data_IF_620333479244
#
_entry.id   IF_620333479244
#
_cell.length_a   1.000
_cell.length_b   1.000
_cell.length_c   1.000
_cell.angle_alpha   90.00
_cell.angle_beta   90.00
_cell.angle_gamma   90.00
#
_symmetry.space_group_name_H-M   'P 1'
#
loop_
_entity.id
_entity.type
_entity.pdbx_description
1 polymer ?
#
# COMPACT_ATOMS: atom_id res chain seq x y z
N UNK A 1 43.57 -53.84 -5.27
CA UNK A 1 42.41 -53.55 -4.77
C UNK A 1 42.08 -52.13 -4.83
N UNK A 2 41.39 -51.62 -5.51
CA UNK A 2 41.08 -50.30 -5.60
C UNK A 2 39.80 -50.16 -5.82
N UNK A 3 38.58 -50.48 -4.81
CA UNK A 3 37.02 -49.92 -4.78
C UNK A 3 37.11 -48.41 -4.26
N UNK A 4 36.21 -47.71 -4.84
CA UNK A 4 36.19 -46.34 -4.46
C UNK A 4 36.60 -45.09 -5.42
N UNK A 5 35.15 -44.75 -6.06
CA UNK A 5 34.86 -43.45 -6.55
C UNK A 5 34.13 -43.29 -7.47
N UNK A 6 32.85 -44.33 -7.85
CA UNK A 6 32.19 -43.72 -8.56
C UNK A 6 30.54 -43.09 -7.81
N UNK A 7 30.07 -43.74 -6.50
CA UNK A 7 29.01 -43.89 -5.99
C UNK A 7 28.97 -42.21 -5.41
N UNK A 8 29.76 -41.59 -4.66
CA UNK A 8 30.24 -40.41 -4.04
C UNK A 8 30.09 -39.01 -5.05
N UNK A 9 30.95 -38.93 -6.32
CA UNK A 9 30.11 -38.36 -7.55
C UNK A 9 28.77 -37.83 -8.05
N UNK A 10 28.19 -39.10 -8.07
CA UNK A 10 26.92 -39.38 -8.56
C UNK A 10 25.82 -38.43 -7.48
N UNK A 11 26.31 -38.55 -6.13
CA UNK A 11 25.55 -37.90 -5.02
C UNK A 11 25.28 -36.22 -5.17
N UNK A 12 26.26 -35.89 -5.64
CA UNK A 12 26.65 -34.53 -5.48
C UNK A 12 26.14 -34.11 -6.98
N UNK A 13 26.44 -34.34 -8.18
CA UNK A 13 25.71 -34.16 -9.42
C UNK A 13 24.09 -34.19 -9.45
N UNK A 14 23.67 -35.11 -8.72
CA UNK A 14 22.41 -35.37 -8.21
C UNK A 14 21.59 -33.81 -7.63
N UNK A 15 22.28 -34.26 -6.80
CA UNK A 15 21.60 -32.81 -5.61
C UNK A 15 21.87 -31.69 -6.52
N UNK A 16 22.78 -30.98 -7.13
CA UNK A 16 23.19 -30.43 -7.93
C UNK A 16 21.82 -29.65 -8.76
N UNK A 17 21.33 -30.46 -9.43
CA UNK A 17 20.06 -30.99 -10.50
C UNK A 17 19.25 -30.57 -10.05
N UNK A 18 18.99 -31.07 -8.82
CA UNK A 18 17.47 -31.21 -8.03
C UNK A 18 17.46 -29.80 -7.81
N UNK A 19 18.18 -28.37 -7.19
CA UNK A 19 18.49 -27.71 -6.55
C UNK A 19 18.07 -27.02 -7.85
N UNK A 20 18.91 -27.08 -9.25
CA UNK A 20 18.81 -25.98 -10.24
C UNK A 20 16.85 -25.84 -10.76
N UNK A 21 16.94 -27.44 -10.39
CA UNK A 21 15.12 -27.31 -11.06
C UNK A 21 14.53 -26.75 -9.87
N UNK A 22 14.85 -26.87 -8.95
CA UNK A 22 13.62 -26.11 -7.86
C UNK A 22 13.84 -24.96 -7.74
N UNK A 23 14.94 -24.36 -7.90
CA UNK A 23 15.30 -23.05 -8.09
C UNK A 23 14.40 -22.41 -9.63
N UNK A 24 14.58 -23.10 -10.61
CA UNK A 24 14.16 -22.76 -12.07
C UNK A 24 12.17 -22.71 -11.63
N UNK A 25 11.84 -23.05 -10.86
CA UNK A 25 10.56 -23.94 -10.63
C UNK A 25 10.10 -22.86 -9.76
N UNK A 26 10.99 -22.04 -9.03
CA UNK A 26 10.42 -21.20 -7.53
C UNK A 26 11.01 -19.45 -8.83
N UNK A 27 11.46 -19.82 -9.88
CA UNK A 27 11.82 -18.70 -10.48
C UNK A 27 10.31 -18.05 -11.43
N UNK A 28 10.10 -19.16 -11.86
CA UNK A 28 9.09 -19.75 -12.78
C UNK A 28 7.92 -18.97 -12.09
N UNK A 29 7.32 -19.41 -11.12
CA UNK A 29 5.97 -19.37 -10.14
C UNK A 29 6.42 -17.65 -9.65
N UNK A 30 7.65 -17.60 -9.53
CA UNK A 30 7.59 -16.07 -9.40
C UNK A 30 7.37 -14.69 -10.34
N UNK A 31 7.70 -15.55 -11.32
CA UNK A 31 7.20 -14.25 -12.32
C UNK A 31 5.37 -14.67 -12.72
N UNK A 32 4.78 -15.91 -12.58
CA UNK A 32 3.01 -15.52 -12.90
C UNK A 32 2.82 -14.51 -12.28
N UNK A 33 2.66 -13.63 -11.58
CA UNK A 33 1.96 -12.21 -11.52
C UNK A 33 2.30 -11.52 -12.51
N UNK A 34 3.87 -11.24 -12.46
CA UNK A 34 3.70 -10.06 -13.87
C UNK A 34 3.76 -10.60 -14.95
N UNK A 35 3.80 -12.25 -15.18
CA UNK A 35 2.96 -12.72 -17.05
C UNK A 35 1.75 -12.40 -16.96
N UNK A 36 1.05 -13.12 -16.03
CA UNK A 36 -0.64 -12.98 -15.56
C UNK A 36 -1.37 -11.32 -15.86
N UNK A 37 -0.33 -10.51 -15.28
CA UNK A 37 -1.06 -9.03 -15.45
C UNK A 37 -0.31 -8.47 -16.75
N UNK A 38 0.39 -8.60 -17.30
CA UNK A 38 0.97 -8.03 -18.73
C UNK A 38 0.00 -8.96 -19.85
N UNK A 39 -0.52 -10.31 -19.77
CA UNK A 39 -1.31 -11.05 -20.63
C UNK A 39 -2.89 -10.41 -20.15
N UNK A 40 -2.96 -9.67 -19.10
CA UNK A 40 -4.60 -9.89 -18.73
C UNK A 40 -5.33 -10.97 -18.31
N UNK A 41 -4.14 -11.74 -17.93
CA UNK A 41 -4.63 -13.14 -17.11
C UNK A 41 -5.25 -13.39 -15.94
N UNK A 42 -6.28 -12.98 -14.98
CA UNK A 42 -6.40 -13.00 -13.97
C UNK A 42 -6.35 -13.98 -13.38
N UNK A 43 -6.48 -15.61 -13.47
CA UNK A 43 -6.50 -16.67 -13.23
C UNK A 43 -4.75 -17.23 -12.72
N UNK A 44 -3.90 -16.81 -14.33
CA UNK A 44 -2.40 -16.78 -13.77
C UNK A 44 -1.99 -15.96 -12.84
N UNK A 45 -2.13 -14.47 -12.95
CA UNK A 45 -2.40 -13.42 -11.65
C UNK A 45 -2.41 -14.06 -10.29
N UNK A 46 -3.76 -14.54 -10.14
CA UNK A 46 -3.68 -15.47 -9.12
C UNK A 46 -3.29 -16.60 -8.31
N UNK A 47 -2.80 -17.42 -9.04
CA UNK A 47 -1.63 -18.27 -8.96
C UNK A 47 -0.87 -17.41 -8.47
N UNK A 48 -0.16 -16.94 -9.29
CA UNK A 48 1.05 -16.39 -8.58
C UNK A 48 1.02 -15.66 -7.35
N UNK A 49 -0.61 -14.63 -7.15
CA UNK A 49 -0.22 -14.10 -5.74
C UNK A 49 -0.88 -14.80 -4.39
N UNK A 50 -1.08 -16.21 -4.92
CA UNK A 50 -1.49 -17.30 -3.91
C UNK A 50 -0.35 -17.76 -3.07
N UNK A 51 0.60 -18.02 -4.60
CA UNK A 51 1.92 -18.93 -3.84
C UNK A 51 3.05 -17.87 -3.30
N UNK A 52 2.78 -15.86 -3.04
CA UNK A 52 3.52 -15.51 -2.10
C UNK A 52 5.01 -15.40 -2.40
N UNK A 53 5.25 -16.44 -3.41
CA UNK A 53 7.06 -16.41 -3.82
C UNK A 53 7.52 -15.29 -4.54
N UNK A 54 6.83 -14.08 -4.84
CA UNK A 54 6.97 -13.11 -5.71
C UNK A 54 6.06 -12.39 -5.88
N UNK A 55 5.75 -11.01 -4.64
CA UNK A 55 4.96 -10.29 -4.58
C UNK A 55 5.26 -9.15 -6.13
N UNK A 56 3.99 -8.94 -7.03
CA UNK A 56 3.90 -8.14 -7.64
C UNK A 56 4.40 -6.31 -7.47
N UNK A 57 5.32 -5.80 -7.63
CA UNK A 57 5.89 -5.01 -6.62
C UNK A 57 5.01 -3.11 -7.90
N UNK A 58 4.19 -3.31 -7.71
CA UNK A 58 3.36 -2.07 -8.06
C UNK A 58 2.78 -1.06 -6.93
N UNK A 59 3.50 -1.57 -5.48
CA UNK A 59 3.36 -0.60 -4.85
C UNK A 59 4.11 1.07 -4.85
N UNK A 60 4.65 1.03 -5.75
CA UNK A 60 5.84 2.34 -5.70
C UNK A 60 5.11 2.96 -6.99
N UNK A 61 4.15 2.14 -8.05
CA UNK A 61 4.17 2.50 -9.07
C UNK A 61 2.40 3.48 -9.37
N UNK A 62 2.29 3.57 -10.74
CA UNK A 62 1.12 4.51 -10.77
C UNK A 62 0.14 3.13 -10.73
N UNK A 63 -1.22 3.39 -9.85
CA UNK A 63 -1.90 2.53 -10.02
C UNK A 63 -3.24 3.12 -10.70
N UNK A 64 -3.34 2.84 -12.05
CA UNK A 64 -4.33 3.25 -12.89
C UNK A 64 -4.45 4.84 -13.53
N UNK A 65 -3.38 5.42 -12.62
CA UNK A 65 -3.48 6.79 -12.80
C UNK A 65 -3.54 7.67 -11.31
N UNK A 66 -2.53 6.73 -10.33
CA UNK A 66 -2.96 7.12 -8.89
C UNK A 66 -1.64 7.08 -8.25
N UNK A 67 -0.66 8.08 -8.60
CA UNK A 67 0.80 7.67 -8.20
C UNK A 67 0.79 7.94 -6.56
N UNK A 68 0.36 7.23 -5.70
CA UNK A 68 1.11 7.45 -4.33
C UNK A 68 2.25 8.29 -3.69
N UNK A 69 3.32 8.22 -4.07
CA UNK A 69 4.54 8.42 -3.81
C UNK A 69 4.85 9.75 -4.47
N UNK A 70 4.26 10.22 -5.63
CA UNK A 70 4.20 11.63 -6.43
C UNK A 70 2.75 12.41 -6.04
N UNK A 71 2.33 12.69 -4.90
CA UNK A 71 1.23 13.11 -4.66
C UNK A 71 1.01 13.34 -2.96
N UNK A 72 0.89 15.05 -3.23
CA UNK A 72 0.66 15.56 -1.81
C UNK A 72 -0.88 15.28 -1.22
N UNK A 73 -0.55 15.12 0.34
CA UNK A 73 -1.75 15.03 1.14
C UNK A 73 -1.97 16.21 2.06
N UNK A 74 -3.28 16.53 2.19
CA UNK A 74 -3.24 17.92 2.84
C UNK A 74 -4.68 17.23 3.63
N UNK A 75 -4.89 17.64 5.11
CA UNK A 75 -6.04 17.79 5.64
C UNK A 75 -6.60 19.01 5.58
N UNK A 76 -7.51 18.94 4.96
CA UNK A 76 -8.40 20.28 5.12
C UNK A 76 -9.77 20.02 6.22
N UNK A 77 -9.69 20.71 7.13
CA UNK A 77 -10.93 20.91 7.98
C UNK A 77 -11.69 22.32 8.30
N UNK A 78 -12.59 22.24 8.74
CA UNK A 78 -12.99 23.32 9.51
C UNK A 78 -13.13 23.16 11.26
N UNK A 79 -12.62 24.72 11.88
CA UNK A 79 -13.51 24.84 13.59
C UNK A 79 -14.30 25.49 13.58
N UNK A 80 -15.03 24.76 14.45
CA UNK A 80 -16.18 25.13 15.45
C UNK A 80 -16.35 27.00 15.44
N UNK A 81 -15.22 27.31 15.14
CA UNK A 81 -15.53 29.45 14.88
C UNK A 81 -15.82 29.54 13.75
N UNK A 82 -15.98 28.95 12.27
CA UNK A 82 -16.15 28.79 11.09
C UNK A 82 -14.66 28.71 10.55
N UNK A 83 -13.57 28.85 11.14
CA UNK A 83 -12.28 29.18 10.51
C UNK A 83 -12.10 27.66 10.00
N UNK A 84 -11.31 27.57 8.47
CA UNK A 84 -11.05 26.68 7.70
C UNK A 84 -9.43 26.62 7.70
N UNK A 85 -8.83 25.43 7.71
CA UNK A 85 -7.09 25.26 7.95
C UNK A 85 -7.01 24.44 7.03
N UNK A 86 -5.79 24.32 6.31
CA UNK A 86 -4.99 23.45 5.76
C UNK A 86 -3.84 22.94 6.80
N UNK A 87 -3.60 21.41 6.48
CA UNK A 87 -2.29 20.47 7.32
C UNK A 87 -2.05 19.82 6.36
N UNK A 88 -0.74 20.08 5.41
CA UNK A 88 -0.16 19.05 5.05
C UNK A 88 0.47 18.08 6.06
N UNK A 89 0.49 16.45 5.30
CA UNK A 89 1.03 15.77 6.00
C UNK A 89 2.57 15.49 5.20
N UNK A 90 3.20 16.25 6.26
CA UNK A 90 4.86 16.48 5.75
C UNK A 90 5.73 14.85 6.60
N UNK A 91 6.46 14.31 5.77
CA UNK A 91 7.36 13.70 7.09
C UNK A 91 7.13 13.98 8.21
N UNK A 92 7.55 15.00 8.91
CA UNK A 92 7.67 15.07 9.96
C UNK A 92 6.26 15.45 10.82
N UNK A 93 5.61 15.51 10.11
CA UNK A 93 3.63 15.43 10.88
C UNK A 93 3.69 13.64 10.41
N UNK A 94 4.09 13.50 10.06
CA UNK A 94 4.01 11.78 9.69
C UNK A 94 4.28 10.91 10.80
N UNK A 95 6.02 11.17 11.17
CA UNK A 95 6.62 10.95 12.04
C UNK A 95 6.10 10.27 13.51
N UNK A 96 4.65 11.97 13.58
CA UNK A 96 3.94 11.25 14.81
C UNK A 96 3.37 10.53 14.94
N UNK A 97 2.87 9.63 14.00
CA UNK A 97 2.08 8.23 14.03
C UNK A 97 2.88 7.40 14.73
N UNK A 98 1.97 6.44 15.88
CA UNK A 98 2.56 6.02 16.91
C UNK A 98 2.39 4.37 16.33
N UNK A 99 2.80 3.73 16.59
CA UNK A 99 2.71 2.21 17.01
C UNK A 99 3.55 1.36 15.80
N UNK A 100 3.19 -0.06 15.61
CA UNK A 100 3.82 -0.90 14.57
C UNK A 100 3.68 -0.35 12.98
N UNK A 101 4.67 -1.05 12.16
CA UNK A 101 4.13 -0.56 10.77
C UNK A 101 2.87 -0.98 10.57
N UNK A 102 2.43 -2.33 10.33
CA UNK A 102 1.33 -2.82 10.04
C UNK A 102 0.04 -1.62 10.33
N UNK A 103 0.21 -0.95 11.03
CA UNK A 103 -0.97 -0.28 11.92
C UNK A 103 -0.94 1.64 10.72
N UNK A 104 0.26 1.87 10.53
CA UNK A 104 0.61 2.92 9.90
C UNK A 104 0.71 2.66 8.54
N UNK A 105 0.56 1.29 7.95
CA UNK A 105 0.42 0.59 6.48
C UNK A 105 -1.02 0.93 6.20
N UNK A 106 -1.68 0.62 7.05
CA UNK A 106 -3.32 -0.13 7.10
C UNK A 106 -3.77 1.84 7.08
N UNK A 107 -3.44 2.76 7.65
CA UNK A 107 -3.92 4.14 7.37
C UNK A 107 -3.66 4.61 6.01
N UNK A 108 -2.03 4.48 6.17
CA UNK A 108 -1.52 4.92 4.39
C UNK A 108 -2.18 4.36 3.60
N UNK A 109 -2.17 2.90 3.66
CA UNK A 109 -2.72 2.34 1.93
C UNK A 109 -4.23 3.06 2.04
N UNK A 110 -5.26 2.85 3.33
CA UNK A 110 -6.36 3.44 3.15
C UNK A 110 -6.74 4.86 2.40
N UNK A 111 -5.50 5.55 2.85
CA UNK A 111 -5.89 7.23 2.61
C UNK A 111 -5.51 7.23 1.06
N UNK A 112 -4.46 6.72 1.32
CA UNK A 112 -3.42 7.15 -0.10
C UNK A 112 -3.65 6.28 -1.36
N UNK A 113 -4.57 5.11 -1.14
CA UNK A 113 -5.05 4.37 -2.15
C UNK A 113 -6.74 4.76 -2.34
N UNK A 114 -7.29 5.54 -1.81
CA UNK A 114 -8.87 6.03 -1.59
C UNK A 114 -9.23 5.91 -3.06
N UNK A 115 -8.72 6.70 -3.88
CA UNK A 115 -9.14 7.17 -5.04
C UNK A 115 -9.36 5.51 -6.49
N UNK A 116 -8.33 4.99 -5.20
CA UNK A 116 -8.78 3.39 -6.60
C UNK A 116 -9.30 2.32 -6.25
N UNK A 117 -10.01 2.36 -4.38
CA UNK A 117 -10.24 1.68 -3.55
C UNK A 117 -11.87 1.67 -3.57
N UNK A 118 -12.43 0.58 -3.69
CA UNK A 118 -14.17 0.54 -3.35
C UNK A 118 -13.99 1.62 -1.91
N UNK A 119 -15.08 2.16 -1.92
CA UNK A 119 -15.45 3.11 -0.62
C UNK A 119 -15.38 2.54 0.71
N UNK A 120 -16.67 1.59 0.82
CA UNK A 120 -16.26 0.90 2.09
C UNK A 120 -15.27 0.52 2.54
N UNK A 121 -14.28 0.06 2.18
CA UNK A 121 -12.86 -0.36 2.34
C UNK A 121 -11.88 0.60 3.14
N UNK A 122 -11.73 2.02 2.32
CA UNK A 122 -11.26 2.78 3.00
C UNK A 122 -11.87 3.95 3.96
N UNK A 123 -13.15 4.48 3.59
CA UNK A 123 -14.38 5.08 4.71
C UNK A 123 -14.24 4.63 5.82
N UNK A 124 -14.48 3.38 6.44
CA UNK A 124 -14.26 2.79 7.30
C UNK A 124 -12.92 2.93 7.97
N UNK A 125 -11.94 3.00 7.36
CA UNK A 125 -10.63 3.50 8.46
C UNK A 125 -10.20 5.19 8.43
N UNK A 126 -10.87 5.72 7.69
CA UNK A 126 -11.12 7.56 7.16
C UNK A 126 -11.79 7.83 8.85
N UNK A 127 -13.09 6.75 8.96
CA UNK A 127 -14.05 7.14 10.13
C UNK A 127 -13.30 6.96 11.18
N UNK A 128 -12.95 5.38 11.08
CA UNK A 128 -12.59 5.23 12.50
C UNK A 128 -10.96 6.11 13.09
N UNK A 129 -10.11 6.47 11.61
CA UNK A 129 -8.78 7.59 12.29
C UNK A 129 -9.18 8.63 12.83
N UNK A 130 -9.71 9.19 11.87
CA UNK A 130 -10.43 11.10 12.26
C UNK A 130 -11.49 11.33 12.66
N UNK A 131 -12.55 10.29 13.25
CA UNK A 131 -13.25 10.56 13.99
C UNK A 131 -13.23 11.47 15.37
N UNK A 132 -14.05 12.09 16.25
CA UNK A 132 -13.15 12.93 17.03
C UNK A 132 -13.39 11.63 17.83
N UNK A 133 -11.88 12.38 19.26
CA UNK A 133 -10.93 11.49 19.76
C UNK A 133 -10.25 9.82 18.77
N UNK A 134 -9.91 9.81 17.42
CA UNK A 134 -9.92 9.19 17.12
C UNK A 134 -8.68 9.05 17.09
N UNK A 135 -7.40 7.97 16.56
CA UNK A 135 -6.38 7.74 16.77
C UNK A 135 -5.07 8.90 16.20
N UNK A 136 -5.96 8.58 14.35
CA UNK A 136 -5.26 9.72 13.50
C UNK A 136 -5.31 10.97 14.44
N UNK A 137 -6.51 11.64 14.44
CA UNK A 137 -7.03 12.69 14.32
C UNK A 137 -6.27 13.47 15.53
N UNK A 138 -5.83 12.66 17.01
CA UNK A 138 -4.82 13.18 18.19
C UNK A 138 -3.51 13.04 17.67
N UNK A 139 -3.08 11.79 16.77
CA UNK A 139 -1.42 12.16 16.34
C UNK A 139 -1.32 13.38 15.35
N UNK A 140 -1.76 13.32 14.64
CA UNK A 140 -2.09 14.84 13.57
C UNK A 140 -2.45 15.92 14.10
N UNK A 141 -2.37 15.80 15.28
CA UNK A 141 -2.83 17.26 16.25
C UNK A 141 -3.91 18.11 15.62
N UNK A 142 -5.16 17.35 15.19
CA UNK A 142 -5.98 18.37 15.08
C UNK A 142 -7.00 18.40 15.93
N UNK A 143 -7.29 19.70 16.27
CA UNK A 143 -7.96 20.58 17.32
C UNK A 143 -9.82 19.49 17.84
N UNK A 144 -9.64 19.45 18.56
CA UNK A 144 -10.62 18.67 19.15
C UNK A 144 -12.34 19.86 18.98
N UNK A 145 -12.39 20.98 18.67
CA UNK A 145 -13.49 21.51 17.87
C UNK A 145 -13.02 21.87 16.24
N UNK A 146 -12.55 20.63 15.97
CA UNK A 146 -13.01 20.58 14.26
C UNK A 146 -14.16 20.20 14.11
N UNK A 147 -15.25 20.83 13.80
CA UNK A 147 -16.36 20.20 12.80
C UNK A 147 -16.17 19.35 11.85
N UNK A 148 -15.24 19.40 10.55
CA UNK A 148 -15.45 18.57 9.88
C UNK A 148 -13.65 18.26 9.30
N UNK A 149 -13.47 17.15 9.05
CA UNK A 149 -12.13 16.94 8.04
C UNK A 149 -12.33 16.44 6.83
N UNK A 150 -11.32 16.67 5.63
CA UNK A 150 -11.07 15.87 4.16
C UNK A 150 -9.95 15.67 4.55
N UNK A 151 -9.55 14.76 3.68
CA UNK A 151 -8.18 14.53 2.57
C UNK A 151 -8.43 15.16 1.45
N UNK A 152 -7.49 15.82 1.08
CA UNK A 152 -7.22 16.39 -0.25
C UNK A 152 -5.77 15.69 -0.65
N UNK A 153 -5.91 15.13 -1.97
CA UNK A 153 -4.88 14.48 -2.71
C UNK A 153 -4.83 15.29 -4.07
N UNK A 154 -3.30 15.41 -3.93
CA UNK A 154 -3.17 16.01 -5.60
C UNK A 154 -1.56 15.78 -5.57
N UNK A 155 -2.02 15.08 -7.16
CA UNK A 155 -0.67 14.64 -7.92
C UNK A 155 0.21 15.85 -7.64
N UNK A 156 2.10 15.45 -8.19
CA UNK A 156 2.90 16.04 -8.24
C UNK A 156 3.54 15.57 -9.23
N UNK A 157 3.05 14.14 -10.02
CA UNK A 157 3.71 13.19 -11.53
C UNK A 157 3.54 14.92 -12.48
N UNK A 158 4.64 15.27 -13.00
CA UNK A 158 4.57 16.00 -14.06
C UNK A 158 3.51 15.80 -15.28
N UNK A 159 3.14 16.75 -15.86
CA UNK A 159 2.43 17.06 -16.80
C UNK A 159 1.06 16.79 -16.17
N UNK A 160 0.38 16.46 -15.05
CA UNK A 160 -0.94 15.92 -14.73
C UNK A 160 -1.10 17.35 -13.42
N UNK A 161 -2.28 17.06 -13.72
CA UNK A 161 -2.87 18.17 -11.97
C UNK A 161 -3.82 17.50 -11.70
N UNK A 162 -4.19 16.26 -11.47
CA UNK A 162 -5.36 15.46 -10.75
C UNK A 162 -5.46 15.64 -9.36
N UNK A 163 -6.22 15.76 -8.60
CA UNK A 163 -7.05 16.06 -7.25
C UNK A 163 -8.15 15.23 -7.14
N UNK A 164 -8.30 14.80 -5.69
CA UNK A 164 -9.20 14.02 -5.26
C UNK A 164 -9.40 14.24 -3.91
N UNK A 165 -10.59 14.18 -3.49
CA UNK A 165 -11.21 14.65 -1.92
C UNK A 165 -12.25 13.24 -1.38
N UNK A 166 -11.39 12.92 -0.48
CA UNK A 166 -11.92 12.07 0.33
C UNK A 166 -12.96 13.22 1.26
N UNK A 167 -14.31 12.77 1.51
CA UNK A 167 -15.45 13.42 2.01
C UNK A 167 -16.24 12.13 2.41
N UNK A 168 -16.11 11.07 2.82
CA UNK A 168 -17.05 10.35 3.31
C UNK A 168 -18.24 10.84 4.32
N UNK A 169 -19.52 10.08 4.11
CA UNK A 169 -20.31 10.77 5.76
C UNK A 169 -20.03 11.19 6.95
N UNK A 170 -19.40 10.49 7.47
CA UNK A 170 -18.79 11.05 8.82
C UNK A 170 -17.96 11.83 9.03
N UNK A 171 -17.39 12.45 8.31
CA UNK A 171 -16.29 13.38 7.81
C UNK A 171 -17.18 14.87 8.56
N UNK A 172 -18.11 14.57 8.48
CA UNK A 172 -18.74 15.72 8.75
C UNK A 172 -19.52 15.72 10.56
N UNK A 173 -19.23 14.51 10.77
CA UNK A 173 -19.95 14.02 12.31
C UNK A 173 -19.18 13.96 13.13
N UNK A 174 -18.05 14.85 13.58
CA UNK A 174 -17.38 15.24 14.22
C UNK A 174 -17.63 15.96 15.64
#
# INVERSE_FOLDING_TARGET
MAKGTKAENNGATFQTQWRNWAAMALGLIGLFQIMGHLAGMKALKGIGAATAASPFPKVFSDVNGLETFASEFVLHYRMKSGVERKLPITPELYQRLKGPYNRRNVYGAALSYAPRMPEPLWSAVFCYGLKRGGPLRRELGLPDNTEWVHVLIATTTQGRNDTWVLDPPCARQN
#
